data_IF_061407467272
#
_entry.id   IF_061407467272
#
_cell.length_a   1.000
_cell.length_b   1.000
_cell.length_c   1.000
_cell.angle_alpha   90.00
_cell.angle_beta   90.00
_cell.angle_gamma   90.00
#
_symmetry.space_group_name_H-M   'P 1'
#
loop_
_entity.id
_entity.type
_entity.pdbx_description
1 polymer ?
#
# COMPACT_ATOMS: atom_id res chain seq x y z
N UNK A 1 -1.32 -13.93 -8.38
CA UNK A 1 -1.73 -12.60 -7.96
C UNK A 1 -0.93 -11.53 -7.95
N UNK A 2 -1.77 -10.17 -8.26
CA UNK A 2 -1.29 -8.93 -9.36
C UNK A 2 -0.95 -7.98 -8.62
N UNK A 3 -0.29 -7.56 -7.95
CA UNK A 3 -0.35 -5.94 -6.79
C UNK A 3 -0.68 -4.49 -8.14
N UNK A 4 -1.38 -4.21 -7.67
CA UNK A 4 -2.25 -3.40 -8.33
C UNK A 4 -1.80 -1.77 -8.31
N UNK A 5 -1.31 -1.65 -9.93
CA UNK A 5 -0.16 -0.37 -9.99
C UNK A 5 -0.97 0.69 -10.22
N UNK A 6 -0.01 1.92 -10.41
CA UNK A 6 -0.10 3.45 -9.91
C UNK A 6 -1.41 3.87 -10.92
N UNK A 7 -0.91 3.25 -12.32
CA UNK A 7 -2.03 3.57 -13.57
C UNK A 7 -3.29 3.38 -12.86
N UNK A 8 -3.28 2.08 -12.41
CA UNK A 8 -4.94 1.39 -12.30
C UNK A 8 -5.44 1.91 -11.13
N UNK A 9 -4.56 2.20 -9.72
CA UNK A 9 -5.13 2.91 -8.74
C UNK A 9 -5.73 4.37 -9.04
N UNK A 10 -5.09 5.22 -10.38
CA UNK A 10 -4.68 6.43 -10.27
C UNK A 10 -6.36 6.45 -10.66
N UNK A 11 -6.88 5.37 -11.83
CA UNK A 11 -8.03 5.13 -12.90
C UNK A 11 -9.31 5.05 -11.21
N UNK A 12 -8.63 4.25 -9.93
CA UNK A 12 -10.06 3.84 -9.17
C UNK A 12 -9.98 5.00 -9.17
N UNK A 13 -8.99 5.84 -8.05
CA UNK A 13 -9.25 7.13 -7.34
C UNK A 13 -9.70 8.58 -7.66
N UNK A 14 -9.74 8.58 -9.37
CA UNK A 14 -10.46 9.33 -10.27
C UNK A 14 -11.77 9.30 -10.30
N UNK A 15 -12.44 7.79 -10.60
CA UNK A 15 -14.19 7.11 -10.40
C UNK A 15 -14.40 7.72 -9.88
N UNK A 16 -13.64 7.39 -8.06
CA UNK A 16 -13.85 7.48 -6.98
C UNK A 16 -13.72 8.87 -6.29
N UNK A 17 -13.46 9.77 -7.23
CA UNK A 17 -14.03 11.19 -6.58
C UNK A 17 -13.06 11.22 -4.91
N UNK A 18 -12.17 10.62 -5.15
CA UNK A 18 -11.28 11.02 -4.23
C UNK A 18 -10.08 12.22 -3.90
N UNK A 19 -10.38 13.24 -2.98
CA UNK A 19 -9.49 13.85 -3.68
C UNK A 19 -8.08 13.90 -2.61
N UNK A 20 -7.15 13.84 -3.65
CA UNK A 20 -5.99 13.40 -2.91
C UNK A 20 -5.70 14.24 -2.18
N UNK A 21 -4.59 13.96 -1.08
CA UNK A 21 -4.33 14.61 0.58
C UNK A 21 -4.16 15.74 0.13
N UNK A 22 -4.69 16.74 0.73
CA UNK A 22 -4.66 17.99 0.55
C UNK A 22 -2.74 17.98 1.24
N UNK A 23 -2.24 19.31 0.19
CA UNK A 23 -0.88 19.21 -0.21
C UNK A 23 0.38 19.59 1.07
N UNK A 24 -0.36 19.67 1.96
CA UNK A 24 0.00 20.33 2.97
C UNK A 24 0.89 19.29 4.25
N UNK A 25 0.66 18.14 3.89
CA UNK A 25 1.37 17.11 4.59
C UNK A 25 2.74 16.69 4.40
N UNK A 26 3.45 16.46 3.35
CA UNK A 26 4.48 16.08 3.24
C UNK A 26 5.16 17.22 1.92
N UNK A 27 6.25 17.75 1.87
CA UNK A 27 6.91 18.67 0.64
C UNK A 27 7.27 17.51 -0.48
N UNK A 28 7.83 16.20 -0.47
CA UNK A 28 8.13 15.65 -1.46
C UNK A 28 6.96 15.65 -2.19
N UNK A 29 6.11 15.21 -3.35
CA UNK A 29 5.15 15.25 -4.61
C UNK A 29 5.75 13.54 -4.31
N UNK A 30 6.82 12.61 -4.30
CA UNK A 30 6.21 10.85 -4.68
C UNK A 30 5.76 10.45 -3.47
N UNK A 31 6.38 11.05 -2.28
CA UNK A 31 6.11 10.63 -1.33
C UNK A 31 4.64 11.11 -0.69
N UNK A 32 4.09 11.91 -1.42
CA UNK A 32 2.28 12.05 -1.09
C UNK A 32 1.77 11.25 -2.22
N UNK A 33 2.04 11.03 -3.27
CA UNK A 33 1.77 9.66 -4.23
C UNK A 33 1.58 8.56 -3.55
N UNK A 34 2.53 7.78 -2.90
CA UNK A 34 2.61 6.85 -2.17
C UNK A 34 1.47 6.75 -1.08
N UNK A 35 1.50 7.92 -0.44
CA UNK A 35 0.62 7.50 0.87
C UNK A 35 -0.74 7.65 0.23
N UNK A 36 -1.02 8.75 -1.01
CA UNK A 36 -2.40 9.01 -1.35
C UNK A 36 -3.04 7.18 -1.82
N UNK A 37 -1.65 6.17 -2.13
CA UNK A 37 -2.12 5.22 -3.05
C UNK A 37 -2.43 3.93 -2.02
N UNK A 38 -1.14 4.24 -0.70
CA UNK A 38 -1.33 3.31 0.58
C UNK A 38 -2.89 3.68 1.36
N UNK A 39 -2.98 4.71 1.80
CA UNK A 39 -4.65 5.46 2.35
C UNK A 39 -5.40 5.41 1.59
N UNK A 40 -5.76 5.12 0.36
CA UNK A 40 -6.92 4.81 -0.68
C UNK A 40 -6.99 3.31 -0.56
N UNK A 41 -6.22 2.64 -0.75
CA UNK A 41 -6.52 1.47 -0.49
C UNK A 41 -6.75 0.58 0.94
N UNK A 42 -6.55 1.41 1.82
CA UNK A 42 -6.78 1.34 3.53
C UNK A 42 -7.95 1.43 3.96
N UNK A 43 -8.11 2.40 2.92
CA UNK A 43 -10.06 3.09 3.25
C UNK A 43 -10.67 2.86 2.06
N UNK A 44 -10.50 2.28 0.94
CA UNK A 44 -11.48 1.80 -0.23
C UNK A 44 -11.86 0.29 0.81
N UNK A 45 -13.10 0.19 0.80
CA UNK A 45 -13.53 -0.93 0.86
C UNK A 45 -13.91 -1.39 -0.59
N UNK A 46 -13.09 -2.03 -1.38
CA UNK A 46 -13.52 -2.06 -3.09
C UNK A 46 -14.30 -2.99 -3.57
N UNK A 47 -15.56 -2.70 -3.63
CA UNK A 47 -16.71 -3.41 -3.88
C UNK A 47 -15.97 -4.39 -4.60
N UNK A 48 -15.00 -5.54 -5.07
CA UNK A 48 -14.09 -6.28 -5.37
C UNK A 48 -14.76 -7.91 -4.83
N UNK A 49 -15.89 -8.33 -5.44
CA UNK A 49 -17.17 -9.13 -5.24
C UNK A 49 -15.81 -10.65 -5.32
N UNK A 50 -15.08 -11.03 -4.57
CA UNK A 50 -13.94 -12.08 -4.91
C UNK A 50 -12.96 -12.30 -3.95
N UNK A 51 -12.65 -13.34 -3.18
CA UNK A 51 -11.43 -14.05 -2.71
C UNK A 51 -10.40 -13.12 -3.46
N UNK A 52 -9.77 -13.93 -4.54
CA UNK A 52 -8.38 -13.16 -5.51
C UNK A 52 -8.25 -11.87 -5.50
N UNK A 53 -9.58 -11.01 -5.29
CA UNK A 53 -9.43 -9.69 -5.36
C UNK A 53 -9.60 -8.90 -4.14
N UNK A 54 -9.38 -9.55 -2.59
CA UNK A 54 -9.16 -9.08 -1.31
C UNK A 54 -7.80 -9.50 -1.35
N UNK A 55 -7.23 -10.71 -1.78
CA UNK A 55 -5.85 -10.92 -1.72
C UNK A 55 -4.80 -9.87 -2.54
N UNK A 56 -5.15 -9.59 -3.49
CA UNK A 56 -4.74 -8.37 -4.57
C UNK A 56 -4.76 -7.06 -3.47
N UNK A 57 -6.00 -6.69 -2.95
CA UNK A 57 -5.97 -5.39 -2.24
C UNK A 57 -5.21 -5.64 -1.13
N UNK A 58 -5.07 -6.69 -0.49
CA UNK A 58 -4.32 -6.56 0.92
C UNK A 58 -2.44 -6.54 0.36
N UNK A 59 -2.03 -7.11 -0.36
CA UNK A 59 -0.51 -7.16 -0.67
C UNK A 59 -0.47 -6.11 -1.70
N UNK A 60 -1.28 -5.30 -2.31
CA UNK A 60 -1.20 -4.23 -2.58
C UNK A 60 -1.23 -2.89 -1.42
N UNK A 61 -1.76 -3.02 -0.66
CA UNK A 61 -1.86 -2.13 0.61
C UNK A 61 -0.69 -2.28 1.19
N UNK A 62 0.19 -3.28 1.51
CA UNK A 62 1.54 -3.21 2.09
C UNK A 62 2.20 -2.68 1.14
N UNK A 63 2.76 -3.28 -0.25
CA UNK A 63 3.28 -3.03 -1.49
C UNK A 63 3.33 -1.14 -1.34
N UNK A 64 2.37 -0.52 -1.47
CA UNK A 64 2.20 0.88 -1.61
C UNK A 64 2.64 1.77 -0.18
N UNK A 65 2.47 0.82 1.07
CA UNK A 65 2.91 1.10 2.63
C UNK A 65 4.65 1.18 2.46
N UNK A 66 5.13 -0.02 1.75
CA UNK A 66 6.34 -0.19 1.73
C UNK A 66 7.03 0.88 0.73
N UNK A 67 6.64 1.16 -0.16
CA UNK A 67 7.02 2.01 -0.62
C UNK A 67 7.16 3.95 -0.31
N UNK A 68 6.01 4.01 -0.05
CA UNK A 68 6.01 5.51 1.53
C UNK A 68 6.67 5.31 2.35
N UNK A 69 7.37 4.01 3.11
CA UNK A 69 7.98 4.23 4.43
C UNK A 69 9.27 4.29 3.57
N UNK A 70 9.83 3.59 2.70
CA UNK A 70 11.08 3.65 2.27
C UNK A 70 11.39 5.09 2.07
N UNK A 71 10.69 5.80 0.39
CA UNK A 71 10.96 6.94 0.76
C UNK A 71 10.85 8.25 1.69
N UNK A 72 9.73 8.21 2.65
CA UNK A 72 9.56 8.49 3.99
C UNK A 72 11.17 8.74 5.10
N UNK A 73 11.63 7.26 4.64
CA UNK A 73 12.89 7.43 5.63
C UNK A 73 14.03 8.00 4.82
N UNK A 74 14.17 8.18 3.66
CA UNK A 74 15.35 8.67 2.65
C UNK A 74 15.08 9.90 3.22
N UNK A 75 13.64 11.06 3.00
CA UNK A 75 13.54 12.46 3.31
C UNK A 75 13.60 12.68 4.73
N UNK A 76 13.27 11.97 5.92
CA UNK A 76 12.78 12.55 7.28
C UNK A 76 13.67 11.66 8.32
N UNK A 77 14.53 10.77 7.45
CA UNK A 77 14.99 9.69 8.49
C UNK A 77 13.89 8.66 8.85
N UNK A 78 14.78 7.84 9.82
CA UNK A 78 13.73 6.42 10.54
C UNK A 78 12.86 6.66 11.33
N UNK A 79 11.86 6.60 11.50
CA UNK A 79 10.57 6.88 12.27
C UNK A 79 10.06 5.57 12.89
N UNK A 80 10.33 4.97 14.35
CA UNK A 80 9.47 3.97 15.18
C UNK A 80 8.27 3.49 14.53
N UNK A 81 7.32 4.80 14.88
CA UNK A 81 6.03 4.62 14.61
C UNK A 81 5.63 3.86 13.36
N UNK A 82 6.07 4.22 11.93
CA UNK A 82 6.40 4.20 10.63
C UNK A 82 6.78 2.53 10.57
N UNK A 83 8.08 2.32 11.26
CA UNK A 83 8.60 1.23 10.91
C UNK A 83 7.25 -0.10 12.07
N UNK A 84 7.07 0.38 13.01
CA UNK A 84 5.90 -0.38 13.38
C UNK A 84 4.31 -0.24 12.97
N UNK A 85 3.91 0.57 12.02
CA UNK A 85 3.20 0.08 11.28
C UNK A 85 3.24 -0.61 10.13
N UNK A 86 4.15 -1.19 9.74
CA UNK A 86 4.87 -2.28 8.75
C UNK A 86 4.40 -3.30 9.33
N UNK A 87 5.04 -3.75 10.62
CA UNK A 87 4.83 -5.12 10.92
C UNK A 87 3.44 -6.04 11.65
N UNK A 88 2.56 -4.41 11.80
CA UNK A 88 1.00 -4.38 11.91
C UNK A 88 0.28 -5.02 10.41
N UNK A 89 0.33 -4.27 9.59
CA UNK A 89 0.70 -4.52 8.28
C UNK A 89 0.63 -6.06 7.92
N UNK A 90 2.00 -6.75 8.35
CA UNK A 90 2.15 -8.18 7.99
C UNK A 90 1.52 -8.38 9.10
N UNK A 91 0.98 -8.37 10.06
CA UNK A 91 0.11 -9.16 11.02
C UNK A 91 -1.82 -9.25 10.50
N UNK A 92 -1.68 -8.09 10.33
CA UNK A 92 -2.65 -8.14 9.66
C UNK A 92 -3.42 -9.31 8.38
N UNK A 93 -1.89 -9.24 7.25
CA UNK A 93 -1.94 -10.05 5.80
C UNK A 93 -1.84 -11.35 6.68
N UNK A 94 -1.89 -11.98 7.85
CA UNK A 94 -1.59 -12.91 8.34
C UNK A 94 -3.25 -13.66 8.63
N UNK A 95 -3.63 -12.90 9.48
CA UNK A 95 -5.48 -12.63 9.40
C UNK A 95 -6.19 -12.73 9.01
N UNK A 96 -5.88 -12.44 7.69
CA UNK A 96 -6.72 -11.72 6.90
C UNK A 96 -7.05 -12.46 5.30
N UNK A 97 -5.91 -13.25 5.50
CA UNK A 97 -5.75 -14.35 4.51
C UNK A 97 -5.40 -16.03 4.93
N UNK A 98 -7.11 -16.44 4.68
CA UNK A 98 -7.26 -17.39 5.46
C UNK A 98 -6.25 -18.85 5.02
N UNK A 99 -5.73 -18.71 3.55
CA UNK A 99 -4.62 -19.36 2.98
C UNK A 99 -3.05 -19.40 3.27
N UNK A 100 -3.10 -18.50 4.23
CA UNK A 100 -1.69 -18.06 4.96
C UNK A 100 -1.18 -16.65 4.03
N UNK A 101 -0.02 -16.09 4.46
CA UNK A 101 0.72 -15.18 3.45
C UNK A 101 1.71 -15.56 2.77
N UNK A 102 1.76 -15.51 1.58
CA UNK A 102 2.40 -15.79 0.60
C UNK A 102 3.83 -14.90 0.84
N UNK A 103 4.62 -15.33 1.45
CA UNK A 103 5.69 -14.49 1.62
C UNK A 103 6.84 -14.12 1.04
N UNK A 104 6.48 -15.33 -0.81
CA UNK A 104 7.33 -15.11 -1.78
C UNK A 104 7.42 -13.63 -2.30
N UNK A 105 5.86 -12.99 -2.24
CA UNK A 105 5.83 -11.69 -2.78
C UNK A 105 5.92 -10.59 -1.84
N UNK A 106 5.63 -10.81 -0.44
CA UNK A 106 6.35 -10.19 0.68
C UNK A 106 7.75 -9.83 0.54
N UNK A 107 8.64 -10.67 0.56
CA UNK A 107 10.25 -10.70 0.13
C UNK A 107 10.66 -9.70 -0.70
N UNK A 108 9.41 -10.37 -2.19
CA UNK A 108 9.84 -9.38 -3.22
C UNK A 108 9.16 -7.72 -3.52
N UNK A 109 8.16 -7.49 -2.42
CA UNK A 109 7.83 -6.20 -2.19
C UNK A 109 8.98 -5.40 -1.52
N UNK A 110 9.36 -5.78 -0.69
CA UNK A 110 10.56 -5.37 0.33
C UNK A 110 12.18 -5.46 -0.41
N UNK A 111 12.26 -6.52 -1.19
CA UNK A 111 13.32 -6.42 -2.03
C UNK A 111 13.36 -5.52 -3.88
N UNK A 112 12.30 -4.77 -3.76
CA UNK A 112 12.14 -3.87 -4.78
C UNK A 112 11.71 -4.75 -6.23
N UNK A 113 11.67 -6.06 -5.84
CA UNK A 113 11.33 -7.24 -7.04
C UNK A 113 10.03 -7.17 -7.42
N UNK A 114 9.10 -6.62 -7.58
CA UNK A 114 7.62 -6.52 -8.35
C UNK A 114 7.91 -5.75 -9.28
N UNK A 115 7.69 -6.22 -10.57
CA UNK A 115 7.81 -5.82 -11.83
C UNK A 115 6.26 -5.37 -12.50
#
# INVERSE_FOLDING_TARGET
>A
MEIIKELELTKFMQRDKVEKVPSKMFSDERLKEFWSYYDFLRHTTMNLNGKEAKHSIIYSTYYWYTKYKKRYFEIYGYDAGIEQEGICLLEELENELEDGVDWSIIQGIEENLVF
#
